data_IF_518207458767
#
_entry.id   IF_518207458767
#
_cell.length_a   1.000
_cell.length_b   1.000
_cell.length_c   1.000
_cell.angle_alpha   90.00
_cell.angle_beta   90.00
_cell.angle_gamma   90.00
#
_symmetry.space_group_name_H-M   'P 1'
#
loop_
_entity.id
_entity.type
_entity.pdbx_description
1 polymer ?
#
# COMPACT_ATOMS: atom_id res chain seq x y z
N UNK A 1 -2.37 -8.25 5.51
CA UNK A 1 -2.37 -7.12 6.22
C UNK A 1 -3.47 -7.57 6.78
N UNK A 2 -4.81 -8.09 6.92
CA UNK A 2 -6.05 -7.46 7.51
C UNK A 2 -6.81 -9.55 7.81
N UNK A 3 -5.77 -10.11 8.68
CA UNK A 3 -6.83 -11.17 9.26
C UNK A 3 -8.03 -10.79 10.13
N UNK A 4 -7.77 -9.53 10.97
CA UNK A 4 -9.23 -8.87 11.51
C UNK A 4 -9.08 -7.14 10.79
N UNK A 5 -10.12 -6.51 10.68
CA UNK A 5 -10.22 -5.62 10.59
C UNK A 5 -9.74 -4.33 11.27
N UNK A 6 -8.68 -3.25 10.89
CA UNK A 6 -8.41 -2.42 11.93
C UNK A 6 -9.31 -1.43 12.66
N UNK A 7 -8.81 -0.72 14.23
CA UNK A 7 -10.04 -0.23 14.38
C UNK A 7 -10.05 1.18 14.02
N UNK A 8 -10.41 1.37 13.33
CA UNK A 8 -10.96 3.15 13.00
C UNK A 8 -12.18 3.93 13.29
N UNK A 9 -11.44 4.52 14.84
CA UNK A 9 -12.64 5.32 15.51
C UNK A 9 -13.48 5.97 15.20
N UNK A 10 -13.29 6.31 13.85
CA UNK A 10 -14.17 7.74 13.11
C UNK A 10 -15.22 6.71 12.74
N UNK A 11 -15.08 5.54 11.88
CA UNK A 11 -15.81 4.74 11.45
C UNK A 11 -16.91 4.19 12.44
N UNK A 12 -16.44 3.90 13.79
CA UNK A 12 -17.21 3.38 14.92
C UNK A 12 -18.16 4.37 15.42
N UNK A 13 -17.56 5.62 15.69
CA UNK A 13 -17.99 7.10 16.63
C UNK A 13 -19.16 7.39 15.61
N UNK A 14 -18.98 7.59 13.62
CA UNK A 14 -19.91 7.49 13.24
C UNK A 14 -20.97 6.89 12.86
N UNK A 15 -20.69 5.31 13.32
CA UNK A 15 -21.67 4.49 12.47
C UNK A 15 -21.91 4.14 11.11
N UNK A 16 -20.54 4.11 10.56
CA UNK A 16 -20.45 3.86 9.05
C UNK A 16 -21.08 2.43 8.62
N UNK A 17 -21.73 3.33 8.11
CA UNK A 17 -22.76 2.30 6.57
C UNK A 17 -22.09 1.94 5.73
N UNK A 18 -22.83 1.86 4.33
CA UNK A 18 -23.28 1.94 2.57
C UNK A 18 -24.45 2.98 3.04
N UNK A 19 -24.25 3.63 1.81
CA UNK A 19 -25.39 4.22 1.48
C UNK A 19 -26.56 3.72 1.24
N UNK A 20 -27.83 3.47 1.18
CA UNK A 20 -28.86 2.69 0.78
C UNK A 20 -29.00 2.31 -0.71
N UNK A 21 -28.37 3.00 -1.88
CA UNK A 21 -28.73 2.95 -3.01
C UNK A 21 -27.00 2.43 -3.61
N UNK A 22 -26.14 2.18 -2.68
CA UNK A 22 -24.68 1.54 -2.85
C UNK A 22 -24.40 -0.11 -2.41
N UNK A 23 -24.02 -0.87 -3.47
CA UNK A 23 -23.69 -2.37 -2.83
C UNK A 23 -22.71 -2.69 -3.38
N UNK A 24 -21.93 -4.22 -2.72
CA UNK A 24 -20.73 -4.48 -2.82
C UNK A 24 -20.74 -5.42 -4.28
N UNK A 25 -20.99 -4.85 -5.51
CA UNK A 25 -21.46 -5.45 -6.66
C UNK A 25 -20.85 -6.75 -7.09
N UNK A 26 -19.46 -7.04 -6.64
CA UNK A 26 -18.77 -8.23 -6.87
C UNK A 26 -19.43 -9.37 -6.19
N UNK A 27 -20.08 -9.24 -4.98
CA UNK A 27 -21.22 -10.31 -4.08
C UNK A 27 -22.56 -10.63 -4.87
N UNK A 28 -22.99 -9.43 -5.89
CA UNK A 28 -24.56 -9.36 -5.65
C UNK A 28 -25.22 -10.45 -6.49
N UNK A 29 -24.56 -11.36 -7.16
CA UNK A 29 -24.64 -12.52 -7.59
C UNK A 29 -24.60 -13.73 -6.51
N UNK A 30 -24.54 -13.61 -5.69
CA UNK A 30 -23.65 -14.75 -4.65
C UNK A 30 -24.51 -14.55 -3.49
N UNK A 31 -24.76 -13.66 -3.07
CA UNK A 31 -25.68 -13.33 -1.81
C UNK A 31 -26.62 -12.09 -1.95
N UNK A 32 -27.66 -12.31 -2.51
CA UNK A 32 -28.34 -11.36 -3.01
C UNK A 32 -29.22 -10.65 -1.40
N UNK A 33 -28.87 -10.48 -0.28
CA UNK A 33 -29.52 -10.64 0.97
C UNK A 33 -28.47 -10.33 2.22
N UNK A 34 -27.56 -11.06 2.26
CA UNK A 34 -26.33 -9.95 2.69
C UNK A 34 -26.30 -8.82 2.51
N UNK A 35 -26.40 -8.34 1.55
CA UNK A 35 -25.47 -6.86 1.29
C UNK A 35 -25.93 -5.83 2.35
N UNK A 36 -27.49 -5.72 2.49
CA UNK A 36 -28.15 -4.60 3.58
C UNK A 36 -27.73 -5.21 5.35
N UNK A 37 -27.86 -6.59 4.73
CA UNK A 37 -28.10 -6.56 6.33
C UNK A 37 -26.51 -7.47 7.04
N UNK A 38 -25.24 -7.44 6.56
CA UNK A 38 -24.14 -7.37 7.27
C UNK A 38 -22.94 -6.26 7.69
N UNK A 39 -23.39 -5.36 7.10
CA UNK A 39 -23.01 -3.46 6.56
C UNK A 39 -24.18 -2.84 7.28
N UNK A 40 -25.20 -3.23 8.24
CA UNK A 40 -25.96 -2.76 9.03
C UNK A 40 -25.92 -2.23 10.22
N UNK A 41 -25.89 -1.37 10.68
CA UNK A 41 -25.87 -0.53 12.20
C UNK A 41 -25.73 -1.94 13.43
N UNK A 42 -24.79 -2.46 13.69
CA UNK A 42 -24.07 -3.40 14.31
C UNK A 42 -23.96 -2.00 15.28
N UNK A 43 -23.61 -1.94 17.37
CA UNK A 43 -22.98 -1.27 17.81
C UNK A 43 -21.62 -1.00 17.42
N UNK A 44 -20.93 -0.43 16.71
CA UNK A 44 -19.57 -0.26 16.02
C UNK A 44 -19.60 0.27 14.56
N UNK A 45 -18.40 -0.17 13.84
CA UNK A 45 -18.45 0.24 12.78
C UNK A 45 -18.50 -0.93 11.53
N UNK A 46 -20.21 -0.90 10.64
CA UNK A 46 -20.82 -2.02 10.00
C UNK A 46 -19.44 -2.74 8.72
N UNK A 47 -18.40 -1.79 8.18
CA UNK A 47 -17.30 -2.81 7.57
C UNK A 47 -16.99 -3.69 8.63
N UNK A 48 -16.55 -3.01 9.90
CA UNK A 48 -15.98 -4.38 10.54
C UNK A 48 -16.63 -5.61 10.79
N UNK A 49 -18.49 -5.45 11.30
CA UNK A 49 -18.86 -6.72 11.28
C UNK A 49 -18.93 -7.68 9.96
N UNK A 50 -19.43 -6.50 8.85
CA UNK A 50 -19.00 -7.24 7.32
C UNK A 50 -17.87 -7.90 7.11
N UNK A 51 -16.08 -7.37 7.08
CA UNK A 51 -15.12 -8.39 7.32
C UNK A 51 -15.03 -9.42 8.50
N UNK A 52 -15.48 -8.92 9.60
CA UNK A 52 -15.80 -10.50 10.70
C UNK A 52 -16.53 -11.06 10.02
N UNK A 53 -17.26 -11.44 8.92
CA UNK A 53 -18.17 -12.44 8.54
C UNK A 53 -17.38 -12.86 7.27
N UNK A 54 -16.71 -12.51 6.64
CA UNK A 54 -16.15 -13.17 5.64
C UNK A 54 -14.68 -13.34 5.12
N UNK A 55 -14.12 -12.55 6.42
CA UNK A 55 -12.38 -13.01 6.46
C UNK A 55 -11.95 -13.83 7.23
N UNK A 56 -11.47 -14.53 6.43
CA UNK A 56 -10.79 -16.38 7.25
C UNK A 56 -9.66 -15.94 7.65
N UNK A 57 -9.66 -15.97 9.14
CA UNK A 57 -8.31 -15.33 10.13
C UNK A 57 -7.08 -16.45 10.28
N UNK A 58 -7.66 -18.06 9.99
CA UNK A 58 -6.76 -19.12 9.62
C UNK A 58 -5.67 -18.97 8.00
N UNK A 59 -6.03 -18.31 7.52
CA UNK A 59 -4.94 -17.76 6.45
C UNK A 59 -3.63 -17.55 6.56
N UNK A 60 -2.86 -18.12 6.08
CA UNK A 60 -1.48 -18.79 5.95
C UNK A 60 -1.14 -18.90 4.69
N UNK A 61 0.59 -18.76 4.37
CA UNK A 61 1.52 -18.92 3.43
C UNK A 61 1.02 -20.09 2.52
N UNK A 62 0.42 -21.16 3.25
CA UNK A 62 0.01 -22.67 2.33
C UNK A 62 -1.37 -22.10 1.67
N UNK A 63 -1.90 -21.08 1.61
CA UNK A 63 -3.16 -20.69 1.40
C UNK A 63 -2.59 -19.86 -0.51
N UNK A 64 -1.48 -19.55 -0.39
CA UNK A 64 -1.36 -19.44 -1.64
C UNK A 64 -0.70 -20.29 -2.72
N UNK A 65 -0.40 -21.25 -1.99
CA UNK A 65 -0.05 -22.86 -2.90
C UNK A 65 -1.70 -22.87 -3.60
N UNK A 66 -2.75 -22.57 -2.54
CA UNK A 66 -4.54 -23.10 -3.08
C UNK A 66 -4.89 -21.80 -4.21
N UNK A 67 -4.53 -20.30 -3.79
CA UNK A 67 -4.64 -19.26 -5.01
C UNK A 67 -4.12 -20.10 -6.17
N UNK A 68 -3.09 -19.90 -6.26
CA UNK A 68 -2.02 -20.91 -7.52
C UNK A 68 -2.73 -21.77 -8.11
N UNK A 69 -3.44 -22.60 -7.67
CA UNK A 69 -4.20 -23.71 -7.93
C UNK A 69 -5.41 -23.22 -9.14
N UNK A 70 -6.06 -22.49 -8.20
CA UNK A 70 -7.31 -21.18 -9.00
C UNK A 70 -7.29 -20.63 -9.63
N UNK A 71 -6.19 -19.96 -10.16
CA UNK A 71 -5.77 -18.90 -11.32
C UNK A 71 -4.43 -18.83 -11.70
N UNK A 72 -4.23 -18.29 -13.62
CA UNK A 72 -3.04 -18.54 -14.05
C UNK A 72 -2.48 -16.99 -14.00
N UNK A 73 -3.36 -16.08 -13.43
CA UNK A 73 -3.08 -14.60 -13.24
C UNK A 73 -1.78 -14.57 -12.12
N UNK A 74 -1.09 -13.61 -12.13
CA UNK A 74 0.36 -13.26 -11.32
C UNK A 74 -0.25 -13.00 -9.71
N UNK A 75 -0.14 -13.23 -8.61
CA UNK A 75 -0.24 -13.45 -7.62
C UNK A 75 0.50 -12.79 -6.99
N UNK A 76 -0.01 -11.18 -6.29
CA UNK A 76 1.23 -10.23 -5.36
C UNK A 76 0.65 -10.04 -4.12
N UNK A 77 1.65 -10.07 -3.33
CA UNK A 77 1.82 -9.94 -1.36
C UNK A 77 1.00 -8.80 -1.16
N UNK A 78 -0.15 -8.46 -0.94
CA UNK A 78 -0.30 -6.88 -0.56
C UNK A 78 0.21 -6.80 1.29
N UNK A 79 0.55 -6.16 1.86
CA UNK A 79 1.00 -5.84 2.95
C UNK A 79 1.94 -6.11 3.78
N UNK A 80 3.03 -6.68 2.61
CA UNK A 80 4.64 -6.89 3.50
C UNK A 80 5.25 -5.86 3.99
N UNK A 81 5.39 -5.43 5.37
CA UNK A 81 6.32 -4.99 5.72
C UNK A 81 8.28 -5.26 6.14
N UNK A 82 7.76 -6.58 6.27
CA UNK A 82 9.23 -6.71 6.67
C UNK A 82 10.45 -8.37 5.63
N UNK A 83 11.82 -8.37 5.84
CA UNK A 83 12.27 -9.21 5.34
C UNK A 83 12.31 -10.51 5.30
N UNK A 84 12.04 -10.96 6.36
CA UNK A 84 10.95 -12.51 7.01
C UNK A 84 9.71 -13.03 5.96
N UNK A 85 9.05 -11.65 5.90
CA UNK A 85 7.31 -12.26 5.05
C UNK A 85 8.06 -12.20 3.38
N UNK A 86 8.81 -10.86 3.29
CA UNK A 86 8.98 -10.98 1.81
C UNK A 86 9.98 -12.06 0.88
N UNK A 87 10.69 -13.07 2.21
CA UNK A 87 11.34 -13.91 1.71
C UNK A 87 10.18 -15.28 1.73
N UNK A 88 9.06 -15.23 2.47
CA UNK A 88 8.26 -16.50 2.51
C UNK A 88 7.55 -15.98 1.02
N UNK A 89 7.05 -15.06 0.91
CA UNK A 89 6.30 -14.60 -0.04
C UNK A 89 6.94 -14.95 -1.30
N UNK A 90 7.95 -14.52 -1.67
CA UNK A 90 8.85 -15.29 -2.62
C UNK A 90 8.99 -16.92 -2.46
N UNK A 91 9.31 -17.95 -1.68
CA UNK A 91 9.18 -19.14 -1.27
C UNK A 91 7.86 -19.90 -1.63
N UNK A 92 6.72 -18.95 -1.43
CA UNK A 92 5.25 -19.43 -1.95
C UNK A 92 5.30 -19.31 -2.95
N UNK A 93 5.94 -18.21 -4.07
CA UNK A 93 6.16 -18.12 -5.82
C UNK A 93 4.92 -17.18 -5.31
N UNK A 94 4.65 -16.04 -5.00
CA UNK A 94 4.08 -14.41 -5.72
C UNK A 94 4.99 -13.84 -6.69
N UNK A 95 4.22 -13.89 -7.37
CA UNK A 95 4.90 -13.21 -8.76
C UNK A 95 5.37 -11.50 -8.58
N UNK A 96 5.16 -11.11 -7.00
CA UNK A 96 5.51 -9.83 -6.67
C UNK A 96 4.89 -9.41 -5.45
N UNK A 97 5.25 -8.07 -4.36
CA UNK A 97 4.83 -7.95 -3.46
C UNK A 97 4.51 -6.44 -3.60
N UNK A 98 3.90 -6.00 -2.55
CA UNK A 98 3.30 -4.78 -2.45
C UNK A 98 3.60 -4.70 -1.06
N UNK A 99 4.57 -3.57 -0.59
CA UNK A 99 4.76 -2.82 0.83
C UNK A 99 3.84 -1.91 1.32
N UNK A 100 3.18 -2.25 2.30
CA UNK A 100 1.83 -1.54 2.34
C UNK A 100 1.19 -1.67 3.93
N UNK A 101 0.86 -0.76 4.49
CA UNK A 101 0.46 -0.89 5.72
C UNK A 101 -1.28 -0.71 5.89
N UNK A 102 -1.54 -0.70 4.83
CA UNK A 102 -3.20 -0.72 4.23
C UNK A 102 -3.46 0.22 4.12
N UNK A 103 -2.92 1.62 4.15
CA UNK A 103 -2.73 3.41 3.89
C UNK A 103 -2.52 3.33 5.53
N UNK A 104 -2.02 2.97 6.38
CA UNK A 104 -1.95 3.31 7.98
C UNK A 104 -3.75 3.18 8.63
N UNK A 105 -4.33 1.84 8.25
CA UNK A 105 -5.73 1.45 8.29
C UNK A 105 -6.13 0.34 9.20
N UNK A 106 -4.58 -0.48 9.26
CA UNK A 106 -4.83 -2.11 9.91
C UNK A 106 -4.44 -1.50 11.65
N UNK A 107 -2.92 -2.06 11.34
CA UNK A 107 -2.02 -2.36 12.74
C UNK A 107 -1.54 -0.26 13.07
N UNK A 108 -1.60 0.69 14.39
CA UNK A 108 -1.46 1.45 14.18
C UNK A 108 0.30 0.95 14.77
N UNK A 109 0.84 2.58 14.58
CA UNK A 109 2.47 2.04 15.35
C UNK A 109 2.97 1.45 14.59
N UNK A 110 3.22 0.88 13.25
CA UNK A 110 3.86 0.31 12.28
C UNK A 110 4.54 1.19 11.83
N UNK A 111 5.88 0.96 10.85
CA UNK A 111 6.55 1.65 10.18
C UNK A 111 5.70 2.46 9.17
N UNK A 112 6.57 3.80 8.60
CA UNK A 112 6.14 4.01 7.21
C UNK A 112 6.41 3.28 6.19
N UNK A 113 5.47 3.01 5.02
CA UNK A 113 6.33 2.14 3.78
C UNK A 113 6.92 2.19 3.10
N UNK A 114 7.49 3.56 3.02
CA UNK A 114 8.77 4.27 2.32
C UNK A 114 10.05 3.72 3.35
N UNK A 115 10.07 3.62 4.54
CA UNK A 115 10.95 3.51 5.29
C UNK A 115 10.94 1.57 5.51
N UNK A 116 10.39 0.87 5.37
CA UNK A 116 9.90 -0.44 4.93
C UNK A 116 10.63 -1.03 3.68
N UNK A 117 10.82 -0.42 2.57
CA UNK A 117 10.63 -0.86 1.26
C UNK A 117 11.93 -1.47 0.98
N UNK A 118 12.83 -0.59 1.73
CA UNK A 118 14.78 -1.16 1.36
C UNK A 118 14.52 -2.49 1.94
N UNK A 119 14.40 -2.63 2.82
CA UNK A 119 14.60 -3.88 3.32
C UNK A 119 14.00 -5.18 2.55
N UNK A 120 12.70 -5.22 2.54
CA UNK A 120 12.15 -5.69 1.62
C UNK A 120 12.36 -5.68 -0.37
N UNK A 121 12.78 -4.91 -0.67
CA UNK A 121 13.66 -4.92 -2.07
C UNK A 121 15.00 -5.18 -1.39
N UNK A 122 15.66 -5.56 -0.74
CA UNK A 122 17.07 -6.31 -0.66
C UNK A 122 16.08 -7.34 -0.37
N UNK A 123 15.53 -8.42 0.70
CA UNK A 123 15.23 -9.60 0.79
C UNK A 123 15.01 -10.27 -0.72
N UNK A 124 14.21 -9.65 -1.94
CA UNK A 124 13.77 -10.35 -2.95
C UNK A 124 15.13 -10.38 -4.10
N UNK A 125 15.99 -9.52 -3.52
CA UNK A 125 17.09 -9.60 -4.85
C UNK A 125 16.67 -9.48 -6.23
N UNK A 126 15.78 -8.87 -6.57
CA UNK A 126 15.65 -8.25 -8.11
C UNK A 126 14.86 -9.64 -8.73
N UNK A 127 14.19 -11.11 -7.75
CA UNK A 127 13.74 -12.50 -8.31
C UNK A 127 12.06 -11.43 -9.16
N UNK A 128 11.61 -10.75 -7.82
CA UNK A 128 10.48 -10.34 -8.69
C UNK A 128 10.07 -8.75 -8.67
N UNK A 129 9.11 -8.34 -8.82
CA UNK A 129 9.25 -6.61 -8.72
C UNK A 129 8.39 -6.57 -7.14
N UNK A 130 8.67 -5.26 -6.17
CA UNK A 130 8.27 -4.53 -5.40
C UNK A 130 7.55 -3.58 -5.73
N UNK A 131 6.70 -3.45 -5.44
CA UNK A 131 5.38 -2.00 -5.43
C UNK A 131 5.53 -1.52 -3.79
N UNK A 132 5.12 -0.49 -4.16
CA UNK A 132 4.76 0.00 -2.51
C UNK A 132 3.44 1.33 -2.46
N UNK A 133 2.79 1.39 -1.49
CA UNK A 133 1.42 2.29 -1.46
C UNK A 133 1.67 3.08 -0.41
N UNK A 134 0.57 3.43 0.17
CA UNK A 134 0.95 4.56 1.78
C UNK A 134 1.35 5.77 1.47
N UNK A 135 1.10 6.94 1.04
CA UNK A 135 1.43 8.24 1.45
C UNK A 135 2.07 8.88 0.35
N UNK A 136 1.97 7.52 -1.16
CA UNK A 136 2.27 8.69 -2.31
C UNK A 136 1.14 10.08 -2.41
N UNK A 137 1.90 11.12 -2.61
CA UNK A 137 0.93 12.86 -2.93
C UNK A 137 1.95 13.45 -3.81
N UNK A 138 2.83 13.24 -4.19
CA UNK A 138 4.22 13.78 -4.74
C UNK A 138 5.06 13.49 -5.59
N UNK A 139 4.65 13.69 -7.06
CA UNK A 139 5.99 13.34 -7.64
C UNK A 139 7.24 12.83 -7.16
N UNK A 140 7.51 13.85 -6.39
CA UNK A 140 8.88 13.74 -5.85
C UNK A 140 8.67 11.95 -4.62
N UNK A 141 7.99 11.81 -4.40
CA UNK A 141 7.45 10.75 -3.24
C UNK A 141 8.02 9.41 -4.44
N UNK A 142 7.28 9.94 -5.63
CA UNK A 142 7.99 8.45 -6.45
C UNK A 142 8.78 8.59 -6.71
N UNK A 143 9.61 9.38 -7.14
CA UNK A 143 11.14 9.42 -7.33
C UNK A 143 11.49 8.40 -6.35
N UNK A 144 11.76 9.04 -5.04
CA UNK A 144 11.97 8.33 -3.93
C UNK A 144 11.77 7.05 -3.41
N UNK A 145 10.26 6.34 -3.41
CA UNK A 145 10.40 4.95 -3.95
C UNK A 145 11.19 4.23 -4.72
N UNK A 146 11.08 4.93 -6.33
CA UNK A 146 11.79 4.25 -7.28
C UNK A 146 13.32 4.04 -7.06
N UNK A 147 13.78 5.14 -6.34
CA UNK A 147 15.16 5.21 -5.85
C UNK A 147 15.55 4.09 -4.90
N UNK A 148 14.61 3.94 -3.96
CA UNK A 148 14.08 2.76 -3.08
C UNK A 148 14.34 1.51 -3.51
N UNK A 149 14.23 1.13 -5.07
CA UNK A 149 14.01 0.25 -5.76
C UNK A 149 12.80 -0.45 -5.71
N UNK A 150 11.75 0.22 -5.41
CA UNK A 150 10.66 -0.12 -5.90
C UNK A 150 10.46 -0.43 -7.30
N UNK A 151 9.53 -1.06 -8.38
CA UNK A 151 9.42 -1.21 -9.12
C UNK A 151 7.94 -0.59 -10.11
N UNK A 152 7.54 0.32 -9.05
CA UNK A 152 6.25 1.31 -9.19
C UNK A 152 5.40 1.51 -7.54
N UNK A 153 4.87 2.38 -7.96
CA UNK A 153 3.93 3.43 -6.79
C UNK A 153 2.40 3.11 -7.04
N UNK A 154 1.31 2.76 -6.16
CA UNK A 154 0.59 2.77 -5.81
C UNK A 154 -0.58 3.68 -4.87
N UNK A 155 -1.47 4.55 -5.53
CA UNK A 155 -2.50 5.65 -4.77
C UNK A 155 -3.67 4.70 -4.46
N UNK A 156 -4.23 5.04 -3.09
CA UNK A 156 -5.63 5.05 -2.62
C UNK A 156 -6.35 6.20 -2.63
N UNK A 157 -6.15 7.07 -1.70
CA UNK A 157 -6.93 8.11 -1.05
C UNK A 157 -6.97 9.04 -2.35
N UNK A 158 -6.22 9.51 -2.70
CA UNK A 158 -5.95 10.77 -4.02
C UNK A 158 -7.10 10.04 -5.17
N UNK A 159 -7.46 8.69 -5.40
CA UNK A 159 -8.20 8.78 -6.52
C UNK A 159 -10.05 8.57 -6.06
N UNK A 160 -9.93 8.62 -4.35
CA UNK A 160 -11.53 9.29 -3.95
C UNK A 160 -11.56 10.21 -3.71
N UNK A 161 -10.65 11.08 -3.97
CA UNK A 161 -10.82 12.54 -3.25
C UNK A 161 -10.85 13.40 -5.07
N UNK A 162 -10.47 12.51 -5.64
CA UNK A 162 -10.63 12.66 -7.06
C UNK A 162 -11.81 13.00 -7.42
N UNK A 163 -12.83 11.24 -7.20
CA UNK A 163 -13.49 10.80 -7.53
C UNK A 163 -15.02 11.85 -7.04
N UNK A 164 -14.76 12.25 -5.10
CA UNK A 164 -15.41 12.97 -4.86
C UNK A 164 -15.86 14.36 -5.15
N UNK A 165 -14.35 15.04 -6.13
CA UNK A 165 -14.49 16.15 -6.36
C UNK A 165 -15.53 16.79 -7.83
N UNK A 166 -14.84 15.76 -8.49
CA UNK A 166 -15.28 15.97 -10.15
C UNK A 166 -15.57 14.48 -11.15
N UNK A 167 -15.74 13.52 -9.94
CA UNK A 167 -16.51 12.43 -11.05
C UNK A 167 -15.03 11.83 -11.27
N UNK A 168 -14.59 11.44 -12.98
CA UNK A 168 -13.55 10.78 -13.64
C UNK A 168 -12.35 11.49 -13.76
N UNK A 169 -13.53 13.17 -14.12
CA UNK A 169 -12.35 14.27 -14.43
C UNK A 169 -11.64 14.57 -13.62
N UNK A 170 -11.82 14.41 -11.98
CA UNK A 170 -11.11 15.08 -10.77
C UNK A 170 -10.27 13.34 -10.59
N UNK A 171 -10.43 12.53 -11.37
CA UNK A 171 -9.27 11.01 -11.21
C UNK A 171 -8.51 11.51 -12.25
N UNK A 172 -8.75 11.77 -13.26
CA UNK A 172 -7.87 11.90 -14.07
C UNK A 172 -6.63 13.57 -14.36
N UNK A 173 -7.41 14.60 -13.37
CA UNK A 173 -6.89 15.25 -12.70
C UNK A 173 -6.02 14.95 -11.78
N UNK A 174 -6.06 13.81 -10.75
CA UNK A 174 -4.62 14.05 -10.13
C UNK A 174 -3.57 12.83 -10.30
N UNK A 175 -4.41 12.11 -11.77
CA UNK A 175 -3.05 11.29 -12.13
C UNK A 175 -2.43 12.46 -13.19
N UNK A 176 -2.67 13.13 -13.84
CA UNK A 176 -2.25 14.45 -14.75
C UNK A 176 -0.96 15.05 -14.15
N UNK A 177 -1.83 15.48 -12.67
CA UNK A 177 -1.01 15.86 -11.99
C UNK A 177 0.42 15.16 -11.20
N UNK A 178 0.31 14.13 -10.94
CA UNK A 178 1.35 13.17 -9.80
C UNK A 178 2.19 12.98 -11.49
N UNK A 179 1.38 12.59 -12.67
CA UNK A 179 2.30 12.39 -13.82
C UNK A 179 3.43 13.62 -14.01
N UNK A 180 2.71 15.03 -14.20
CA UNK A 180 3.43 16.38 -14.21
C UNK A 180 4.44 16.30 -13.59
N UNK A 181 4.04 15.85 -11.93
CA UNK A 181 4.76 16.47 -10.86
C UNK A 181 6.11 15.19 -10.84
N UNK A 182 5.94 14.26 -11.61
CA UNK A 182 7.10 13.30 -11.48
C UNK A 182 7.93 13.39 -12.50
N UNK A 183 7.26 13.61 -13.56
CA UNK A 183 8.60 14.27 -14.79
C UNK A 183 9.11 15.16 -14.81
N UNK A 184 8.55 16.20 -13.67
CA UNK A 184 9.58 17.86 -13.45
C UNK A 184 10.63 16.96 -12.26
N UNK A 185 10.04 16.04 -11.47
CA UNK A 185 10.99 15.70 -10.34
C UNK A 185 12.06 15.18 -10.78
N UNK A 186 11.71 14.28 -12.07
CA UNK A 186 13.10 13.45 -13.12
C UNK A 186 14.07 14.58 -13.54
N UNK A 187 13.25 15.50 -14.39
CA UNK A 187 13.68 16.39 -14.93
C UNK A 187 14.96 17.44 -13.85
N UNK A 188 14.54 17.71 -12.46
CA UNK A 188 15.59 18.42 -12.16
C UNK A 188 16.49 17.11 -10.92
N UNK A 189 16.36 16.05 -11.02
CA UNK A 189 16.72 14.85 -10.92
C UNK A 189 18.17 14.81 -12.21
N UNK A 190 18.19 15.12 -12.90
CA UNK A 190 19.02 14.79 -13.94
C UNK A 190 18.19 13.38 -14.56
N UNK A 191 17.00 12.76 -14.59
CA UNK A 191 16.78 11.69 -14.99
C UNK A 191 15.84 11.79 -16.27
N UNK A 192 16.61 11.33 -17.34
CA UNK A 192 15.79 11.15 -18.62
C UNK A 192 14.37 9.73 -18.94
N UNK A 193 14.78 8.71 -18.00
CA UNK A 193 14.50 7.76 -18.24
C UNK A 193 14.24 6.93 -16.90
N UNK A 194 12.97 6.82 -16.61
CA UNK A 194 12.94 6.08 -15.00
C UNK A 194 13.99 5.09 -14.67
N UNK A 195 14.79 4.32 -15.69
CA UNK A 195 15.93 3.85 -15.15
C UNK A 195 17.32 4.51 -14.82
N UNK A 196 17.02 6.00 -14.95
CA UNK A 196 18.05 7.04 -14.51
C UNK A 196 18.08 6.87 -13.09
N UNK A 197 16.92 6.92 -12.39
CA UNK A 197 16.84 7.11 -11.09
C UNK A 197 17.43 5.91 -10.31
N UNK A 198 18.63 6.45 -9.59
CA UNK A 198 19.13 5.47 -8.38
C UNK A 198 18.94 5.64 -7.30
N UNK A 199 19.60 4.60 -6.46
CA UNK A 199 19.77 4.49 -4.54
C UNK A 199 20.71 6.02 -4.46
N UNK A 200 21.26 6.18 -4.99
CA UNK A 200 22.27 7.70 -4.68
C UNK A 200 21.80 8.74 -4.75
N UNK A 201 20.34 8.99 -5.04
CA UNK A 201 20.06 10.04 -5.18
C UNK A 201 18.51 10.87 -4.18
N UNK A 202 19.18 9.44 -3.14
CA UNK A 202 18.21 9.27 -1.77
C UNK A 202 19.20 9.62 -0.80
N UNK A 203 18.98 10.30 0.35
CA UNK A 203 19.85 10.09 1.32
C UNK A 203 18.43 9.56 2.88
N UNK A 204 18.94 8.58 3.51
CA UNK A 204 17.81 8.22 4.71
C UNK A 204 18.88 9.40 5.44
N UNK A 205 17.87 10.42 6.27
CA UNK A 205 18.40 11.05 7.23
C UNK A 205 18.52 9.99 8.82
N UNK A 206 19.63 9.47 9.49
CA UNK A 206 19.80 8.27 10.20
C UNK A 206 19.93 9.46 11.49
N UNK A 207 20.19 11.02 11.38
CA UNK A 207 20.07 12.08 12.95
C UNK A 207 18.63 11.81 13.26
N UNK A 208 18.59 10.89 14.27
CA UNK A 208 17.81 11.14 15.53
C UNK A 208 18.17 12.40 16.03
N UNK A 209 17.56 13.02 17.05
CA UNK A 209 17.67 14.27 17.45
C UNK A 209 19.08 14.15 18.46
N UNK A 210 20.36 13.46 18.88
CA UNK A 210 21.20 13.12 19.52
C UNK A 210 22.91 13.15 19.70
N UNK A 211 22.95 13.22 17.95
CA UNK A 211 24.38 12.38 17.94
C UNK A 211 25.29 13.44 16.94
N UNK A 212 25.01 15.27 17.06
CA UNK A 212 25.58 15.64 16.47
C UNK A 212 27.03 16.05 16.55
N UNK A 213 27.93 14.98 17.75
CA UNK A 213 29.64 14.56 18.30
C UNK A 213 30.43 14.25 17.19
N UNK A 214 29.87 13.45 15.76
CA UNK A 214 30.79 12.71 15.56
C UNK A 214 31.15 12.24 13.92
N UNK A 215 31.08 13.36 13.61
CA UNK A 215 31.29 13.25 11.69
C UNK A 215 32.72 14.59 11.68
N UNK A 216 32.81 15.44 12.48
CA UNK A 216 33.91 16.11 12.13
C UNK A 216 35.81 16.08 13.03
N UNK A 217 35.87 14.66 12.68
CA UNK A 217 37.35 13.98 13.35
C UNK A 217 37.79 13.49 12.16
N UNK A 218 37.23 13.23 10.81
CA UNK A 218 37.58 11.88 10.30
C UNK A 218 38.09 13.28 9.18
N UNK A 219 38.68 14.21 8.81
CA UNK A 219 39.67 15.22 8.24
C UNK A 219 40.65 15.97 8.96
N UNK A 220 41.55 15.93 10.16
CA UNK A 220 42.90 16.67 9.98
C UNK A 220 43.98 15.32 10.20
#
# INVERSE_FOLDING_TARGET
DTPRLGRREADIKNQFSLPSHLTMANFASVDPGAEQGRMGAAAGSGLAAYVAGLIDQSLSWKDIAWLKRNTRLPILAKGIETREDAEIALEAGCAGIIVSNHGARQLDGVIATVDALEEVVHAVRGRIPVLVDSGVRRGTDIVKALALGASGVMIGRPYVWGLATAGEEGIVHVLELLKKEFALAMALCGCVKVSDIKREMVIRDVYAPHDVKMQLKAKL
#
